data_IF_456144368997
#
_entry.id   IF_456144368997
#
_cell.length_a   1.000
_cell.length_b   1.000
_cell.length_c   1.000
_cell.angle_alpha   90.00
_cell.angle_beta   90.00
_cell.angle_gamma   90.00
#
_symmetry.space_group_name_H-M   'P 1'
#
loop_
_entity.id
_entity.type
_entity.pdbx_description
1 polymer ?
#
# COMPACT_ATOMS: atom_id res chain seq x y z
N UNK A 1 -9.36 -16.38 8.30
CA UNK A 1 -8.52 -15.01 8.06
C UNK A 1 -7.54 -14.51 8.93
N UNK A 2 -6.20 -14.55 8.33
CA UNK A 2 -4.60 -14.52 8.99
C UNK A 2 -4.57 -13.20 8.67
N UNK A 3 -3.41 -12.40 9.61
CA UNK A 3 -2.92 -11.19 9.12
C UNK A 3 -1.39 -11.44 9.84
N UNK A 4 -0.83 -10.85 8.57
CA UNK A 4 0.90 -11.22 8.86
C UNK A 4 1.68 -9.81 8.66
N UNK A 5 2.93 -9.45 9.61
CA UNK A 5 4.05 -8.79 9.39
C UNK A 5 4.44 -8.38 7.69
N UNK A 6 4.02 -7.94 6.54
CA UNK A 6 4.56 -7.29 5.48
C UNK A 6 5.58 -6.94 5.23
N UNK A 7 6.43 -7.78 3.79
CA UNK A 7 7.92 -7.66 3.87
C UNK A 7 8.13 -5.60 3.62
N UNK A 8 9.58 -5.62 3.92
CA UNK A 8 9.83 -3.97 4.08
C UNK A 8 10.26 -3.63 2.13
N UNK A 9 9.98 -4.78 1.31
CA UNK A 9 9.41 -4.39 -0.05
C UNK A 9 7.79 -3.58 -0.26
N UNK A 10 6.84 -4.47 0.36
CA UNK A 10 5.81 -3.99 0.30
C UNK A 10 5.41 -2.38 0.94
N UNK A 11 6.12 -2.15 1.93
CA UNK A 11 6.76 -0.60 2.39
C UNK A 11 7.13 0.27 1.55
N UNK A 12 8.04 -0.29 0.84
CA UNK A 12 8.72 0.74 -0.36
C UNK A 12 7.76 0.49 -1.55
N UNK A 13 7.02 0.33 -1.51
CA UNK A 13 6.37 0.50 -2.68
C UNK A 13 5.42 1.36 -2.28
N UNK A 14 4.86 1.15 -1.11
CA UNK A 14 3.80 2.08 -0.78
C UNK A 14 4.62 3.89 -0.34
N UNK A 15 5.73 3.80 0.12
CA UNK A 15 5.93 5.14 0.19
C UNK A 15 6.95 5.69 -1.03
N UNK A 16 6.98 4.97 -1.85
CA UNK A 16 7.22 5.24 -3.60
C UNK A 16 5.89 5.64 -4.15
N UNK A 17 5.14 5.15 -4.19
CA UNK A 17 3.66 5.85 -4.53
C UNK A 17 2.92 6.80 -3.75
N UNK A 18 3.67 6.55 -2.55
CA UNK A 18 3.02 7.88 -1.75
C UNK A 18 3.39 9.23 -2.19
N UNK A 19 4.68 9.20 -2.87
CA UNK A 19 5.47 10.32 -3.47
C UNK A 19 5.11 10.48 -4.98
N UNK A 20 5.08 9.74 -5.67
CA UNK A 20 5.17 9.46 -7.04
C UNK A 20 3.25 9.94 -7.44
N UNK A 21 2.30 10.07 -6.35
CA UNK A 21 1.09 10.33 -6.27
C UNK A 21 0.86 11.62 -6.08
N UNK A 22 1.92 12.17 -5.07
CA UNK A 22 1.67 13.69 -4.72
C UNK A 22 1.08 13.50 -3.49
N UNK A 23 0.88 12.72 -2.80
CA UNK A 23 0.06 12.33 -1.54
C UNK A 23 0.99 13.21 -0.45
N UNK A 24 2.33 12.80 -0.32
CA UNK A 24 2.98 13.28 0.63
C UNK A 24 3.98 14.58 -0.18
N UNK A 25 4.77 15.33 0.56
CA UNK A 25 5.55 16.06 0.19
C UNK A 25 6.76 15.75 -0.55
N UNK A 26 7.27 16.36 -1.53
CA UNK A 26 8.58 15.46 -2.13
C UNK A 26 9.71 16.15 -1.71
N UNK A 27 9.84 17.55 -1.14
CA UNK A 27 10.91 17.57 0.01
C UNK A 27 11.10 16.80 1.23
N UNK A 28 10.38 16.19 1.57
CA UNK A 28 10.79 15.31 2.82
C UNK A 28 11.95 14.70 2.78
N UNK A 29 12.74 14.29 1.51
CA UNK A 29 14.07 13.89 1.63
C UNK A 29 13.81 12.66 2.12
N UNK A 30 15.33 11.97 2.35
CA UNK A 30 15.59 10.36 2.59
C UNK A 30 15.22 10.21 4.27
N UNK A 31 15.52 11.44 4.83
CA UNK A 31 15.13 10.76 6.47
C UNK A 31 13.30 11.11 6.20
N UNK A 32 12.56 11.98 5.96
CA UNK A 32 11.34 11.96 5.60
C UNK A 32 10.84 10.68 5.17
N UNK A 33 11.03 10.39 4.23
CA UNK A 33 10.68 8.88 3.58
C UNK A 33 10.67 7.66 4.55
N UNK A 34 12.33 7.50 5.29
CA UNK A 34 12.55 6.76 5.95
C UNK A 34 11.56 6.31 7.26
N UNK A 35 11.20 7.74 8.08
CA UNK A 35 10.39 7.92 9.04
C UNK A 35 8.46 7.60 8.60
N UNK A 36 8.58 8.16 7.39
CA UNK A 36 7.73 7.19 6.88
C UNK A 36 7.15 5.98 6.81
N UNK A 37 7.82 5.50 5.84
CA UNK A 37 8.11 3.79 5.85
C UNK A 37 8.36 3.12 7.31
N UNK A 38 9.04 3.75 8.06
CA UNK A 38 9.15 3.04 9.45
C UNK A 38 7.52 3.45 10.24
N UNK A 39 6.56 4.51 10.02
CA UNK A 39 5.16 4.47 10.48
C UNK A 39 4.18 3.44 9.88
N UNK A 40 4.93 3.76 8.81
CA UNK A 40 4.00 1.95 8.10
C UNK A 40 3.69 1.03 8.80
N UNK A 41 5.26 0.78 8.19
CA UNK A 41 5.90 -1.18 8.69
C UNK A 41 5.30 -1.01 10.38
N UNK A 42 5.29 0.21 11.13
CA UNK A 42 5.06 -0.31 12.67
C UNK A 42 3.71 -0.48 13.27
N UNK A 43 2.75 0.11 11.89
CA UNK A 43 1.57 0.01 12.12
C UNK A 43 0.75 -1.65 11.48
N UNK A 44 1.53 -1.74 10.51
CA UNK A 44 1.45 -3.16 10.31
C UNK A 44 1.67 -3.81 11.35
N UNK A 45 2.80 -3.98 12.28
CA UNK A 45 2.90 -4.51 13.48
C UNK A 45 2.09 -4.50 14.30
N UNK A 46 1.85 -3.16 14.92
CA UNK A 46 0.63 -2.96 15.76
C UNK A 46 -0.55 -4.29 15.68
N UNK A 47 -1.07 -4.16 14.70
CA UNK A 47 -1.93 -5.11 13.91
C UNK A 47 -2.08 -6.43 14.32
N UNK A 48 -0.53 -6.70 13.61
CA UNK A 48 -0.35 -8.03 14.19
C UNK A 48 -0.53 -8.75 15.35
N UNK A 49 0.28 -7.85 15.95
CA UNK A 49 0.57 -7.83 17.65
C UNK A 49 -1.17 -8.03 18.00
N UNK A 50 -1.82 -6.95 18.08
CA UNK A 50 -2.74 -6.88 18.55
C UNK A 50 -4.40 -8.53 18.06
N UNK A 51 -3.82 -8.92 16.81
CA UNK A 51 -4.51 -9.98 16.02
C UNK A 51 -3.94 -11.14 17.52
N UNK A 52 -2.48 -11.31 17.58
CA UNK A 52 -1.65 -12.56 18.41
C UNK A 52 -1.48 -12.15 19.66
N UNK A 53 -2.10 -11.12 20.46
CA UNK A 53 -1.66 -10.82 21.51
C UNK A 53 0.86 -11.16 21.86
N UNK A 54 0.67 -10.13 21.16
CA UNK A 54 2.13 -10.16 21.24
C UNK A 54 2.78 -8.58 20.88
N UNK A 55 4.03 -8.55 21.36
CA UNK A 55 4.40 -6.80 21.82
C UNK A 55 5.91 -7.32 21.05
N UNK A 56 5.70 -6.72 19.61
CA UNK A 56 7.32 -6.75 19.37
C UNK A 56 7.37 -5.16 18.32
N UNK A 57 8.36 -4.93 18.81
CA UNK A 57 8.86 -3.91 17.84
C UNK A 57 9.36 -3.93 16.69
N UNK A 58 8.84 -3.24 15.68
CA UNK A 58 9.47 -2.87 14.17
C UNK A 58 10.75 -3.25 14.31
N UNK A 59 11.50 -3.47 13.04
CA UNK A 59 12.74 -3.80 12.95
C UNK A 59 12.76 -2.18 12.54
N UNK A 60 14.83 -1.56 11.96
CA UNK A 60 14.44 -0.49 11.77
C UNK A 60 13.94 -0.53 10.09
N UNK A 61 13.57 0.35 9.29
CA UNK A 61 13.12 0.46 8.26
C UNK A 61 14.31 1.21 6.86
N UNK A 62 14.63 0.08 6.12
CA UNK A 62 15.58 0.55 4.94
C UNK A 62 14.99 1.15 4.16
N UNK A 63 14.82 1.88 3.77
CA UNK A 63 14.10 2.87 2.32
C UNK A 63 15.11 2.16 1.09
N UNK A 64 13.86 1.75 0.20
CA UNK A 64 14.34 1.31 -1.08
C UNK A 64 13.98 2.74 -1.96
N UNK A 65 14.45 3.49 -2.78
CA UNK A 65 13.81 4.87 -3.88
C UNK A 65 14.13 4.12 -5.47
N UNK A 66 12.49 4.16 -6.27
CA UNK A 66 12.88 4.02 -7.42
C UNK A 66 12.14 5.19 -8.53
N UNK A 67 12.77 5.45 -9.19
CA UNK A 67 12.75 6.92 -10.73
C UNK A 67 11.87 5.91 -11.33
N UNK A 68 11.12 4.78 -11.16
CA UNK A 68 10.61 4.09 -12.68
C UNK A 68 9.47 4.13 -12.21
N UNK A 69 8.02 4.74 -12.90
CA UNK A 69 6.98 4.38 -12.88
C UNK A 69 6.11 3.49 -12.00
N UNK A 70 5.60 3.41 -11.00
CA UNK A 70 4.91 1.54 -10.50
C UNK A 70 3.80 1.84 -11.48
N UNK A 71 2.97 0.61 -11.46
CA UNK A 71 2.10 -0.10 -12.18
C UNK A 71 0.95 0.07 -11.06
N UNK A 72 -0.28 0.91 -11.19
CA UNK A 72 -1.59 2.19 -10.78
C UNK A 72 -2.04 0.55 -10.24
N UNK A 73 -2.27 -0.52 -10.74
CA UNK A 73 -3.09 -1.65 -10.45
C UNK A 73 -2.16 -2.42 -9.16
N UNK A 74 -1.13 -2.88 -9.66
CA UNK A 74 0.33 -2.90 -8.54
C UNK A 74 -0.53 -2.19 -6.94
N UNK A 75 -0.13 -1.28 -7.02
CA UNK A 75 -0.19 -0.36 -6.08
C UNK A 75 -1.49 -0.46 -5.40
N UNK A 76 -2.55 -0.53 -6.30
CA UNK A 76 -4.20 -0.63 -5.64
C UNK A 76 -3.68 -1.89 -5.24
N UNK A 77 -3.36 -3.08 -5.59
CA UNK A 77 -3.68 -4.24 -4.89
C UNK A 77 -2.68 -4.33 -3.51
N UNK A 78 -1.58 -3.82 -3.43
CA UNK A 78 -0.92 -3.79 -2.48
C UNK A 78 -1.43 -2.55 -0.98
N UNK A 79 -2.24 -1.61 -1.67
CA UNK A 79 -3.04 -0.61 -0.58
C UNK A 79 -3.79 -1.50 0.27
N UNK A 80 -4.55 -2.65 -1.24
CA UNK A 80 -5.94 -2.90 -0.72
C UNK A 80 -5.09 -4.47 0.74
N UNK A 81 -4.07 -5.37 0.37
CA UNK A 81 -3.26 -5.90 0.82
C UNK A 81 -2.87 -5.54 2.23
N UNK A 82 -2.42 -4.45 2.20
CA UNK A 82 -1.69 -3.31 3.52
C UNK A 82 -2.91 -3.22 4.41
N UNK A 83 -4.21 -2.84 3.98
CA UNK A 83 -5.30 -2.22 5.16
C UNK A 83 -5.79 -3.28 5.49
N UNK A 84 -6.11 -5.06 4.55
CA UNK A 84 -6.12 -6.04 5.50
C UNK A 84 -5.44 -6.42 6.37
N UNK A 85 -4.23 -6.18 6.29
CA UNK A 85 -3.44 -6.94 6.96
C UNK A 85 -3.42 -6.13 7.99
N UNK A 86 -3.76 -4.60 8.37
CA UNK A 86 -2.99 -3.61 9.10
C UNK A 86 -4.30 -3.02 9.99
N UNK A 87 -5.75 -3.72 9.81
CA UNK A 87 -6.81 -3.51 10.59
C UNK A 87 -7.66 -4.00 11.70
N UNK A 88 -6.69 -4.93 12.05
CA UNK A 88 -7.03 -6.01 13.22
C UNK A 88 -7.06 -5.28 14.94
N UNK A 89 -6.42 -3.82 14.82
CA UNK A 89 -6.56 -3.25 15.71
C UNK A 89 -7.12 -2.07 16.08
N UNK A 90 -8.73 -1.59 17.29
CA UNK A 90 -9.12 -0.66 16.95
C UNK A 90 -9.11 0.78 16.79
N UNK A 91 -7.68 1.18 16.77
CA UNK A 91 -6.95 2.39 16.28
C UNK A 91 -7.15 2.56 14.79
N UNK A 92 -7.09 1.33 13.51
CA UNK A 92 -6.69 1.50 12.75
C UNK A 92 -7.44 2.30 12.22
N UNK A 93 -8.63 2.76 11.82
CA UNK A 93 -9.59 3.78 11.13
C UNK A 93 -9.31 5.14 11.04
N UNK A 94 -8.77 5.68 12.74
CA UNK A 94 -7.91 6.52 13.01
C UNK A 94 -7.25 7.07 13.10
N UNK A 95 -6.04 6.07 12.36
CA UNK A 95 -5.06 6.21 12.47
C UNK A 95 -4.56 7.01 11.28
N UNK A 96 -3.34 8.12 11.18
CA UNK A 96 -2.66 8.63 10.23
C UNK A 96 -2.29 7.86 8.63
N UNK A 97 -1.98 6.75 9.37
CA UNK A 97 -1.86 5.23 7.79
C UNK A 97 -2.64 5.64 7.32
N UNK A 98 -3.62 5.22 7.92
CA UNK A 98 -5.05 4.78 7.42
C UNK A 98 -6.07 5.89 6.65
N UNK A 99 -5.54 7.15 6.96
CA UNK A 99 -5.81 8.11 6.10
C UNK A 99 -5.17 8.68 4.77
N UNK A 100 -3.29 7.70 5.13
CA UNK A 100 -2.39 8.06 3.87
C UNK A 100 -2.51 6.99 3.18
N UNK A 101 -3.51 6.27 3.34
CA UNK A 101 -3.38 4.71 2.00
C UNK A 101 -4.59 4.79 1.84
N UNK A 102 -5.59 5.63 2.14
CA UNK A 102 -7.12 6.12 1.64
C UNK A 102 -6.57 7.24 0.81
N UNK A 103 -6.07 8.41 0.84
CA UNK A 103 -5.61 9.32 0.07
C UNK A 103 -4.70 8.50 -0.94
N UNK A 104 -3.88 7.66 -1.02
CA UNK A 104 -3.17 7.47 -2.17
C UNK A 104 -3.97 6.67 -2.92
N UNK A 105 -4.97 5.53 -2.30
CA UNK A 105 -6.66 5.37 -3.50
C UNK A 105 -6.60 6.12 -4.10
N UNK A 106 -7.15 7.39 -3.73
CA UNK A 106 -8.36 8.44 -4.38
C UNK A 106 -7.22 8.65 -5.46
N UNK A 107 -5.95 9.09 -5.00
CA UNK A 107 -4.99 10.13 -5.62
C UNK A 107 -4.68 9.14 -7.04
N UNK A 108 -4.90 7.71 -6.53
CA UNK A 108 -4.56 6.58 -8.01
C UNK A 108 -5.95 6.42 -9.21
N UNK A 109 -7.09 6.81 -8.83
CA UNK A 109 -8.39 7.02 -9.50
C UNK A 109 -8.50 8.20 -9.66
N UNK A 110 -8.04 8.71 -9.10
CA UNK A 110 -8.25 10.72 -9.95
C UNK A 110 -7.34 10.41 -11.11
N UNK A 111 -5.96 10.46 -10.91
CA UNK A 111 -5.09 10.06 -12.32
C UNK A 111 -5.21 9.16 -13.13
N UNK A 112 -6.01 7.76 -12.64
CA UNK A 112 -6.34 6.80 -13.20
C UNK A 112 -8.26 6.96 -13.57
N UNK A 113 -8.53 7.49 -14.35
CA UNK A 113 -10.10 7.77 -14.37
C UNK A 113 -10.65 6.24 -15.14
N UNK A 114 -9.84 5.88 -15.79
CA UNK A 114 -10.43 4.27 -16.60
C UNK A 114 -10.36 3.02 -15.58
N UNK A 115 -9.63 3.53 -14.56
CA UNK A 115 -9.88 2.45 -13.20
C UNK A 115 -10.94 2.59 -12.56
N UNK A 116 -11.33 3.92 -12.28
CA UNK A 116 -11.88 4.25 -11.44
C UNK A 116 -13.86 3.91 -11.96
N UNK A 117 -13.48 3.64 -12.63
CA UNK A 117 -15.21 3.24 -13.62
C UNK A 117 -16.06 2.46 -12.74
N UNK A 118 -17.06 2.97 -12.11
CA UNK A 118 -17.99 1.54 -11.81
C UNK A 118 -18.40 0.97 -12.35
N UNK A 119 -18.32 -0.56 -11.91
CA UNK A 119 -18.98 -1.56 -12.95
C UNK A 119 -19.61 -2.43 -11.81
N UNK A 120 -20.62 -3.54 -13.14
CA UNK A 120 -21.21 -5.03 -12.11
C UNK A 120 -19.99 -5.68 -12.47
N UNK A 121 -19.54 -6.16 -10.89
CA UNK A 121 -18.90 -7.31 -10.87
C UNK A 121 -19.37 -8.16 -10.34
N UNK A 122 -18.77 -9.86 -9.71
CA UNK A 122 -19.44 -10.70 -9.58
C UNK A 122 -20.29 -10.76 -7.99
N UNK A 123 -20.00 -9.78 -7.28
CA UNK A 123 -20.03 -9.49 -5.70
C UNK A 123 -20.76 -8.31 -5.87
N UNK A 124 -21.09 -7.18 -7.00
CA UNK A 124 -22.14 -6.07 -6.83
C UNK A 124 -21.24 -5.01 -7.01
N UNK A 125 -21.75 -3.88 -7.35
CA UNK A 125 -20.89 -3.21 -7.62
C UNK A 125 -19.58 -2.49 -7.62
N UNK A 126 -18.51 -2.67 -8.14
CA UNK A 126 -17.44 -2.30 -7.44
C UNK A 126 -16.21 -1.37 -8.86
N UNK A 127 -14.87 -1.14 -8.55
CA UNK A 127 -14.24 -0.34 -9.08
C UNK A 127 -13.69 -1.01 -10.69
N UNK A 128 -13.44 -0.92 -11.71
CA UNK A 128 -13.30 -1.20 -13.55
C UNK A 128 -11.84 -2.45 -12.59
N UNK A 129 -10.81 -1.66 -11.87
CA UNK A 129 -9.31 -2.14 -11.80
C UNK A 129 -9.72 -3.33 -10.98
N UNK A 130 -10.95 -3.94 -10.54
CA UNK A 130 -10.61 -4.75 -9.52
C UNK A 130 -10.91 -6.33 -10.60
N UNK A 131 -11.88 -6.11 -11.98
CA UNK A 131 -11.88 -6.60 -12.82
C UNK A 131 -11.31 -7.11 -13.87
N UNK A 132 -9.91 -6.69 -13.94
CA UNK A 132 -8.84 -6.62 -14.58
C UNK A 132 -8.45 -7.58 -14.66
N UNK A 133 -7.93 -8.18 -15.63
CA UNK A 133 -6.71 -9.45 -15.20
C UNK A 133 -5.53 -9.57 -14.45
N UNK A 134 -4.77 -8.15 -14.98
CA UNK A 134 -3.81 -7.68 -14.22
C UNK A 134 -3.80 -7.34 -12.61
N UNK A 135 -5.59 -6.93 -12.08
CA UNK A 135 -5.82 -6.85 -10.51
C UNK A 135 -5.53 -8.40 -10.32
N UNK A 136 -5.51 -9.53 -10.74
CA UNK A 136 -5.70 -11.36 -10.52
C UNK A 136 -4.32 -11.38 -10.57
N UNK A 137 -3.30 -11.00 -11.33
CA UNK A 137 -1.87 -10.81 -11.38
C UNK A 137 -1.01 -10.80 -10.90
N UNK A 138 -1.60 -9.51 -10.08
CA UNK A 138 -0.80 -8.48 -9.34
C UNK A 138 -0.90 -9.47 -7.84
N UNK A 139 0.52 -9.50 -7.56
CA UNK A 139 0.93 -10.32 -6.12
C UNK A 139 -0.36 -9.57 -4.88
N UNK A 140 -0.22 -10.11 -3.75
CA UNK A 140 -1.21 -9.94 -2.92
C UNK A 140 -0.25 -9.86 -1.80
N UNK A 141 0.88 -9.95 -1.52
CA UNK A 141 2.18 -9.39 -1.08
C UNK A 141 3.15 -9.55 -1.77
N UNK A 142 3.62 -8.20 -1.66
CA UNK A 142 5.03 -7.24 -2.41
C UNK A 142 6.65 -8.09 -1.45
N UNK A 143 7.49 -8.91 -2.35
CA UNK A 143 8.35 -9.15 -1.59
C UNK A 143 9.76 -7.77 -1.94
N UNK A 144 9.67 -7.16 -2.94
CA UNK A 144 10.52 -6.55 -3.26
C UNK A 144 10.11 -5.21 -4.32
N UNK A 145 10.73 -4.19 -4.23
CA UNK A 145 9.72 -3.01 -5.18
C UNK A 145 9.90 -3.49 -6.64
N UNK A 146 11.03 -3.59 -7.10
CA UNK A 146 10.72 -4.20 -8.60
C UNK A 146 9.16 -5.29 -9.41
N UNK A 147 8.97 -5.80 -7.94
CA UNK A 147 7.70 -6.13 -8.75
C UNK A 147 6.25 -5.48 -8.68
N UNK A 148 6.10 -4.04 -8.36
CA UNK A 148 5.36 -3.00 -8.86
C UNK A 148 5.76 -2.20 -9.72
N UNK A 149 7.31 -2.54 -10.26
CA UNK A 149 7.34 -1.95 -11.81
C UNK A 149 7.19 -2.80 -13.03
N UNK A 150 6.72 -2.04 -14.46
CA UNK A 150 6.08 -2.75 -15.35
C UNK A 150 7.30 -3.10 -16.24
N UNK A 151 6.90 -4.84 -16.30
CA UNK A 151 8.14 -5.43 -16.81
C UNK A 151 8.28 -4.58 -18.65
N UNK A 152 7.68 -3.80 -19.13
CA UNK A 152 7.44 -3.84 -20.33
C UNK A 152 7.18 -2.42 -20.64
N UNK A 153 7.41 -1.32 -20.69
CA UNK A 153 6.92 0.16 -21.40
C UNK A 153 7.36 0.32 -22.73
#
# INVERSE_FOLDING_TARGET
MSAWIVSSGHIDVLVNALAQYGVVAPDLGARGFRALGQKLWQENHTSVDYRYGKETRSPDYLLRTTEASLDPIVVLKAVSCFDYQTCEHPGWHDSEVHELTTALHTAILERHPDLAVLVTGPFGETYRYRTLPDWERAPWGIEVLDEAIPVHA
#
